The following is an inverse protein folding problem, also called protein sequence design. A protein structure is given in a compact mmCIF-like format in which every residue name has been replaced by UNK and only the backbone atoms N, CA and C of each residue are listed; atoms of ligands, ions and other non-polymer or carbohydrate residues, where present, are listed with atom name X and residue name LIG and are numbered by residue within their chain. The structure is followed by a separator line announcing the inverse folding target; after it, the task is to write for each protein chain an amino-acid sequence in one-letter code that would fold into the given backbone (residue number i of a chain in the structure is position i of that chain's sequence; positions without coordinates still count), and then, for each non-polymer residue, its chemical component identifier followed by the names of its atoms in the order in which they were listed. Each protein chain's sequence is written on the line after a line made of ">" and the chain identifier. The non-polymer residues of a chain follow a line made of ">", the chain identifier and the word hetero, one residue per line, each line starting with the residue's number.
data_IF_984476586582
#
_entry.id   IF_984476586582
#
_cell.length_a   1.000
_cell.length_b   1.000
_cell.length_c   1.000
_cell.angle_alpha   90.00
_cell.angle_beta   90.00
_cell.angle_gamma   90.00
#
_symmetry.space_group_name_H-M   'P 1'
#
loop_
_entity.id
_entity.type
_entity.pdbx_description
1 polymer ?
#
# COMPACT_ATOMS: atom_id res chain seq x y z
N UNK A 1 17.56 9.19 -43.53
CA UNK A 1 16.73 9.56 -44.64
C UNK A 1 15.45 10.86 -44.03
N UNK A 2 14.82 10.54 -43.79
CA UNK A 2 13.85 11.49 -43.42
C UNK A 2 13.87 12.40 -41.98
N UNK A 3 14.91 11.73 -40.92
CA UNK A 3 14.60 12.65 -40.45
C UNK A 3 16.35 13.75 -40.92
N UNK A 4 17.08 13.87 -41.93
CA UNK A 4 18.16 14.67 -42.51
C UNK A 4 17.50 15.33 -43.10
N UNK A 5 16.20 14.67 -43.47
CA UNK A 5 15.53 16.03 -44.21
C UNK A 5 14.58 17.25 -44.12
N UNK A 6 14.03 17.16 -42.39
CA UNK A 6 13.27 17.80 -41.64
C UNK A 6 14.06 18.53 -40.86
N UNK A 7 15.33 18.34 -40.47
CA UNK A 7 16.11 19.50 -39.57
C UNK A 7 15.99 19.21 -38.21
N UNK A 8 14.53 18.55 -38.25
CA UNK A 8 14.32 18.05 -36.19
C UNK A 8 15.25 17.51 -35.65
N UNK A 9 16.41 17.25 -36.29
CA UNK A 9 17.05 16.58 -35.17
C UNK A 9 18.39 16.31 -35.92
N UNK A 10 18.85 17.68 -36.87
CA UNK A 10 20.61 17.55 -37.22
C UNK A 10 21.55 17.65 -36.09
N UNK A 11 22.42 16.44 -36.72
CA UNK A 11 23.68 16.61 -35.16
C UNK A 11 24.23 17.43 -35.80
N UNK A 12 25.59 18.18 -34.40
CA UNK A 12 26.29 18.88 -35.29
C UNK A 12 27.50 18.50 -35.81
N UNK A 13 27.21 19.23 -36.85
CA UNK A 13 28.01 19.18 -37.81
C UNK A 13 29.07 20.19 -37.71
N UNK A 14 30.38 19.52 -37.73
CA UNK A 14 31.65 20.79 -38.19
C UNK A 14 32.17 19.95 -39.55
N UNK A 15 33.00 20.87 -40.38
CA UNK A 15 34.00 20.85 -41.90
C UNK A 15 34.28 19.69 -41.19
N UNK A 16 34.70 18.97 -40.32
CA UNK A 16 35.86 17.80 -39.98
C UNK A 16 34.67 16.52 -39.37
N UNK A 17 33.25 16.96 -39.32
CA UNK A 17 32.81 15.54 -38.72
C UNK A 17 31.18 15.82 -37.92
N UNK A 18 30.67 14.54 -38.97
CA UNK A 18 29.40 14.27 -38.61
C UNK A 18 28.85 13.44 -37.55
N UNK A 19 28.99 14.04 -36.69
CA UNK A 19 28.28 13.04 -35.24
C UNK A 19 26.35 12.60 -35.65
N UNK A 20 26.47 11.44 -35.10
CA UNK A 20 24.78 10.95 -35.41
C UNK A 20 23.63 11.76 -34.12
N UNK A 21 23.18 12.32 -34.75
CA UNK A 21 22.42 13.84 -33.68
C UNK A 21 21.90 13.89 -33.13
N UNK A 22 20.69 12.94 -33.15
CA UNK A 22 19.91 11.81 -31.55
C UNK A 22 20.47 11.69 -30.65
N UNK A 23 21.10 10.44 -30.85
CA UNK A 23 21.76 9.78 -29.85
C UNK A 23 22.55 10.68 -28.56
N UNK A 24 23.36 11.39 -29.45
CA UNK A 24 24.15 12.85 -29.09
C UNK A 24 23.72 13.90 -28.08
N UNK A 25 22.28 14.37 -28.69
CA UNK A 25 21.23 15.00 -28.36
C UNK A 25 20.67 14.61 -26.76
N UNK A 26 20.05 13.92 -27.13
CA UNK A 26 19.46 13.04 -26.11
C UNK A 26 20.64 12.87 -24.94
N UNK A 27 21.43 11.90 -24.98
CA UNK A 27 22.30 12.09 -23.97
C UNK A 27 23.05 12.79 -23.35
N UNK A 28 23.19 14.19 -24.21
CA UNK A 28 23.85 16.00 -23.77
C UNK A 28 23.17 16.04 -22.62
N UNK A 29 21.62 16.37 -23.73
CA UNK A 29 20.30 16.63 -22.85
C UNK A 29 20.53 16.11 -21.01
N UNK A 30 20.19 15.00 -21.72
CA UNK A 30 19.86 13.90 -20.30
C UNK A 30 21.02 14.63 -19.03
N UNK A 31 22.01 14.24 -19.69
CA UNK A 31 23.31 14.77 -18.51
C UNK A 31 23.58 15.95 -18.27
N UNK A 32 23.16 16.90 -18.40
CA UNK A 32 23.26 18.46 -18.76
C UNK A 32 21.66 18.43 -17.56
N UNK A 33 20.82 18.56 -17.95
CA UNK A 33 19.41 18.64 -17.41
C UNK A 33 19.55 17.80 -16.13
N UNK A 34 20.52 16.87 -16.19
CA UNK A 34 20.83 15.47 -15.12
C UNK A 34 22.21 16.66 -13.54
N UNK A 35 22.57 17.11 -14.28
CA UNK A 35 23.81 17.88 -13.69
C UNK A 35 23.33 19.07 -13.01
N UNK A 36 22.23 20.09 -13.67
CA UNK A 36 21.35 20.91 -13.57
C UNK A 36 20.59 20.56 -12.23
N UNK A 37 20.07 19.40 -12.27
CA UNK A 37 19.03 19.28 -11.38
C UNK A 37 20.07 18.92 -9.83
N UNK A 38 21.04 18.16 -9.79
CA UNK A 38 22.33 17.92 -8.93
C UNK A 38 22.83 19.06 -8.34
N UNK A 39 22.81 20.24 -9.00
CA UNK A 39 23.57 21.65 -8.53
C UNK A 39 22.12 22.36 -7.81
N UNK A 40 20.90 22.34 -8.57
CA UNK A 40 20.08 23.18 -8.19
C UNK A 40 18.47 22.91 -7.08
N UNK A 41 18.66 21.48 -7.03
CA UNK A 41 17.35 21.22 -6.81
C UNK A 41 17.24 20.92 -5.13
N UNK A 42 18.58 20.88 -4.27
CA UNK A 42 18.62 21.09 -3.23
C UNK A 42 17.89 22.54 -2.49
N UNK A 43 18.02 23.71 -3.23
CA UNK A 43 17.53 24.99 -3.20
C UNK A 43 16.62 24.77 -2.68
N UNK A 44 15.12 24.60 -3.16
CA UNK A 44 13.73 24.47 -3.15
C UNK A 44 13.39 23.51 -1.80
N UNK A 45 13.95 22.20 -2.03
CA UNK A 45 13.79 21.32 -1.09
C UNK A 45 14.35 21.93 0.53
N UNK A 46 15.63 22.40 0.44
CA UNK A 46 15.99 23.58 1.91
C UNK A 46 14.96 24.64 2.04
N UNK A 47 14.68 25.39 1.16
CA UNK A 47 13.22 26.14 1.38
C UNK A 47 12.22 25.54 2.30
N UNK A 48 11.66 24.50 1.65
CA UNK A 48 10.54 23.60 1.85
C UNK A 48 10.68 22.75 3.17
N UNK A 49 11.54 22.74 3.48
CA UNK A 49 12.49 22.20 4.95
C UNK A 49 12.33 23.00 5.73
N UNK A 50 12.62 24.13 5.76
CA UNK A 50 13.23 25.80 6.48
C UNK A 50 11.69 26.14 6.94
N UNK A 51 10.78 26.25 6.18
CA UNK A 51 9.25 26.73 5.82
C UNK A 51 8.47 25.29 7.05
N UNK A 52 9.20 24.22 6.81
CA UNK A 52 8.28 23.09 7.13
C UNK A 52 8.69 22.69 8.98
N UNK A 53 9.71 23.61 9.24
CA UNK A 53 10.20 23.58 10.35
C UNK A 53 9.45 23.53 11.78
N UNK A 54 8.53 23.92 11.74
CA UNK A 54 7.70 24.16 12.68
C UNK A 54 6.41 22.76 12.61
N UNK A 55 6.65 22.08 11.55
CA UNK A 55 4.78 21.33 11.26
C UNK A 55 6.02 19.52 11.39
N UNK A 56 4.90 19.29 12.26
CA UNK A 56 5.02 17.52 12.65
C UNK A 56 3.91 17.17 12.37
N UNK A 57 4.04 15.66 12.70
CA UNK A 57 3.14 14.83 12.21
C UNK A 57 2.65 14.13 14.25
N UNK A 58 0.93 14.03 13.73
CA UNK A 58 0.53 13.32 15.04
C UNK A 58 0.45 12.22 14.40
N UNK A 59 1.25 11.26 15.47
CA UNK A 59 1.34 9.48 14.79
C UNK A 59 -0.18 9.24 14.71
N UNK A 60 -0.37 8.57 13.84
CA UNK A 60 -1.66 7.61 13.96
C UNK A 60 -1.71 5.98 13.78
N UNK A 61 0.03 5.49 13.52
CA UNK A 61 0.16 4.50 12.90
C UNK A 61 1.45 4.00 13.82
N UNK A 62 1.67 2.52 14.37
CA UNK A 62 2.83 2.22 14.42
C UNK A 62 3.59 1.84 13.05
N UNK A 63 4.86 2.55 13.29
CA UNK A 63 6.02 2.25 11.84
C UNK A 63 6.91 1.40 12.28
N UNK A 64 6.97 0.19 13.27
CA UNK A 64 7.37 -0.60 13.74
C UNK A 64 8.20 -1.64 12.85
N UNK A 65 7.14 -1.67 11.52
CA UNK A 65 7.45 -2.76 10.22
C UNK A 65 7.40 -2.36 9.07
N UNK A 66 7.29 -0.77 8.58
CA UNK A 66 7.65 -0.21 7.62
C UNK A 66 7.63 1.09 8.06
N UNK A 67 9.34 1.38 8.43
CA UNK A 67 9.79 3.21 8.54
C UNK A 67 8.92 3.69 7.44
N UNK A 68 8.05 5.04 7.74
CA UNK A 68 7.13 5.35 6.29
C UNK A 68 8.48 6.49 6.00
N UNK A 69 9.80 6.99 6.78
CA UNK A 69 10.51 7.96 6.52
C UNK A 69 11.70 7.72 6.82
N UNK A 70 12.84 8.05 6.20
CA UNK A 70 14.17 7.20 5.89
C UNK A 70 14.82 6.16 5.36
N UNK A 71 13.67 5.12 4.47
CA UNK A 71 13.36 4.32 3.45
C UNK A 71 14.55 3.60 3.13
N UNK A 72 15.18 4.86 2.14
CA UNK A 72 16.69 5.02 1.87
C UNK A 72 17.96 4.56 2.66
N UNK A 73 17.43 5.25 4.16
CA UNK A 73 18.85 5.07 4.98
C UNK A 73 18.28 4.07 5.82
N UNK A 74 17.30 3.48 6.21
CA UNK A 74 16.88 2.37 7.08
C UNK A 74 17.24 1.13 6.38
N UNK A 75 16.71 1.12 4.90
CA UNK A 75 17.33 -0.18 4.43
C UNK A 75 18.50 -0.43 4.45
N UNK A 76 19.92 0.62 4.22
CA UNK A 76 20.97 0.42 4.34
C UNK A 76 21.34 0.22 5.62
N UNK A 77 20.96 0.57 6.60
CA UNK A 77 20.49 0.23 8.01
C UNK A 77 20.62 -1.11 8.30
N UNK A 78 19.22 -1.69 8.06
CA UNK A 78 18.67 -2.69 7.82
C UNK A 78 20.24 -3.91 7.64
N UNK A 79 20.38 -3.44 6.24
CA UNK A 79 21.66 -3.95 5.75
C UNK A 79 22.88 -4.23 6.84
N UNK A 80 23.21 -3.52 7.01
CA UNK A 80 24.57 -3.15 7.64
C UNK A 80 24.65 -3.35 9.35
N UNK A 81 23.26 -3.49 10.13
CA UNK A 81 23.09 -3.79 11.79
C UNK A 81 21.57 -4.73 11.42
N UNK A 82 21.88 -5.91 10.79
CA UNK A 82 20.68 -6.90 11.04
C UNK A 82 20.17 -7.28 12.69
N UNK A 83 19.84 -6.17 13.26
CA UNK A 83 18.88 -6.43 14.89
C UNK A 83 17.48 -7.08 14.57
N UNK A 84 17.35 -8.78 14.89
CA UNK A 84 16.21 -9.09 14.92
C UNK A 84 14.78 -7.93 14.92
N UNK A 85 13.86 -8.05 14.12
CA UNK A 85 13.00 -7.22 13.64
C UNK A 85 12.38 -7.27 15.24
N UNK A 86 12.35 -6.35 15.87
CA UNK A 86 12.01 -6.03 17.21
C UNK A 86 10.10 -6.86 17.23
N UNK A 87 10.06 -7.55 17.95
CA UNK A 87 8.41 -7.90 17.54
C UNK A 87 8.22 -6.72 18.34
N UNK A 88 6.81 -6.03 17.59
CA UNK A 88 6.62 -4.10 17.92
C UNK A 88 5.43 -4.79 18.50
N UNK A 89 5.57 -4.93 20.05
CA UNK A 89 3.99 -5.46 20.51
C UNK A 89 3.04 -4.69 21.00
N UNK A 90 3.03 -3.08 20.12
CA UNK A 90 2.23 -2.29 20.28
C UNK A 90 2.47 -0.77 20.74
N UNK A 91 3.74 -1.16 21.98
CA UNK A 91 3.96 -0.04 22.68
C UNK A 91 4.28 1.21 21.82
N UNK A 92 4.60 1.38 20.70
CA UNK A 92 4.97 2.25 19.85
C UNK A 92 3.38 3.57 19.65
N UNK A 93 2.77 3.12 20.44
CA UNK A 93 1.10 3.99 20.57
C UNK A 93 2.09 4.77 21.89
N UNK A 94 1.98 4.01 23.20
CA UNK A 94 1.77 4.24 24.53
C UNK A 94 2.94 5.68 24.25
N UNK A 95 2.16 6.89 24.82
CA UNK A 95 3.25 7.69 25.08
C UNK A 95 4.58 7.91 26.31
N UNK A 96 4.43 6.51 27.15
CA UNK A 96 5.48 6.72 27.93
C UNK A 96 6.93 6.19 27.40
N UNK A 97 6.42 5.12 26.31
CA UNK A 97 7.81 4.39 25.34
C UNK A 97 8.83 5.30 24.50
N UNK A 98 8.14 7.09 24.57
CA UNK A 98 9.32 7.68 23.67
C UNK A 98 10.51 8.06 24.44
N UNK A 99 11.48 7.76 23.33
CA UNK A 99 12.67 8.33 23.62
C UNK A 99 12.93 9.68 22.88
N UNK A 100 13.92 10.47 23.46
CA UNK A 100 13.56 11.88 23.50
C UNK A 100 13.68 12.03 21.68
N UNK A 101 14.79 11.36 20.86
CA UNK A 101 15.07 11.05 19.37
C UNK A 101 13.50 10.64 18.75
N UNK A 102 13.06 10.11 19.29
CA UNK A 102 11.49 10.12 18.55
C UNK A 102 10.54 10.59 18.43
N UNK A 103 10.37 11.59 19.38
CA UNK A 103 9.84 12.87 19.59
C UNK A 103 9.97 13.67 18.78
N UNK A 104 11.43 14.21 18.59
CA UNK A 104 12.00 14.82 17.62
C UNK A 104 11.89 14.59 16.27
N UNK A 105 11.58 13.27 15.71
CA UNK A 105 11.51 12.58 14.79
C UNK A 105 9.84 13.00 14.04
N UNK A 106 9.09 13.00 15.07
CA UNK A 106 7.69 13.44 14.95
C UNK A 106 7.01 14.64 15.23
N UNK A 107 8.04 15.72 15.62
CA UNK A 107 7.98 17.21 15.55
C UNK A 107 8.57 17.55 13.86
N UNK A 108 9.78 17.27 13.93
CA UNK A 108 10.06 18.07 12.37
C UNK A 108 9.53 16.99 11.51
N UNK A 109 8.45 16.02 10.81
CA UNK A 109 8.28 15.36 10.17
C UNK A 109 8.24 15.69 8.92
N UNK A 110 7.54 16.83 8.53
CA UNK A 110 7.58 17.18 7.24
C UNK A 110 8.84 18.15 7.25
N UNK A 111 9.76 18.31 7.62
CA UNK A 111 11.20 19.03 7.04
C UNK A 111 11.68 17.62 7.13
N UNK A 112 11.82 16.72 7.70
CA UNK A 112 12.53 15.65 7.86
C UNK A 112 12.02 14.54 6.62
N UNK A 113 10.69 14.75 5.55
CA UNK A 113 9.93 14.54 4.35
C UNK A 113 10.58 14.85 3.74
N UNK A 114 10.93 16.05 3.46
CA UNK A 114 11.60 17.15 2.40
C UNK A 114 13.02 16.87 2.50
N UNK A 115 13.51 16.85 3.17
CA UNK A 115 14.89 16.07 3.07
C UNK A 115 15.30 14.56 2.95
N UNK A 116 14.23 13.67 3.00
CA UNK A 116 14.18 12.59 2.37
C UNK A 116 13.72 12.47 0.89
N UNK A 117 12.79 13.41 0.40
CA UNK A 117 12.92 13.67 -1.23
C UNK A 117 13.80 14.10 -1.68
N UNK A 118 14.60 14.71 -0.96
CA UNK A 118 15.64 15.44 -1.45
C UNK A 118 16.93 14.33 -1.46
N UNK A 119 17.35 13.91 -0.74
CA UNK A 119 17.95 12.71 -0.80
C UNK A 119 17.42 11.87 -1.77
N UNK A 120 16.44 11.16 -2.07
CA UNK A 120 15.89 10.32 -2.98
C UNK A 120 15.60 10.80 -4.18
N UNK A 121 15.42 12.05 -4.37
CA UNK A 121 15.78 13.01 -5.76
C UNK A 121 17.27 12.89 -6.73
N UNK A 122 18.00 13.12 -5.70
CA UNK A 122 19.59 13.06 -5.89
C UNK A 122 20.11 11.31 -6.17
N UNK A 123 19.50 10.52 -5.61
CA UNK A 123 20.05 8.66 -5.57
C UNK A 123 19.05 8.47 -7.16
N UNK A 124 18.08 9.35 -6.91
CA UNK A 124 16.98 8.88 -8.48
C UNK A 124 17.83 9.53 -9.85
N UNK A 125 17.95 10.31 -9.74
CA UNK A 125 19.30 10.96 -11.01
C UNK A 125 20.44 10.55 -10.97
N UNK A 126 20.99 10.10 -10.03
CA UNK A 126 22.11 9.32 -10.33
C UNK A 126 21.73 7.47 -10.79
N UNK A 127 20.85 6.99 -10.25
CA UNK A 127 20.78 5.69 -10.35
C UNK A 127 20.09 5.63 -12.54
N UNK A 128 19.10 6.41 -12.49
CA UNK A 128 19.14 6.89 -13.96
C UNK A 128 20.33 7.11 -14.50
N UNK A 129 21.04 7.65 -14.44
CA UNK A 129 22.55 8.08 -14.93
C UNK A 129 23.71 6.83 -15.26
N UNK A 130 23.38 6.10 -13.93
CA UNK A 130 24.64 4.86 -13.78
C UNK A 130 23.65 3.97 -15.15
N UNK A 131 22.02 3.44 -14.86
CA UNK A 131 21.50 2.56 -15.97
C UNK A 131 21.36 3.21 -17.48
N UNK A 132 21.33 4.67 -17.58
CA UNK A 132 21.64 4.90 -18.78
C UNK A 132 23.33 4.76 -19.44
N UNK A 133 24.38 5.18 -18.75
CA UNK A 133 25.61 4.83 -19.13
C UNK A 133 25.46 3.03 -19.34
N UNK A 134 25.06 2.30 -18.53
CA UNK A 134 25.23 0.63 -17.98
C UNK A 134 24.27 0.32 -20.30
N UNK A 135 23.33 1.12 -19.95
CA UNK A 135 22.06 0.66 -21.18
C UNK A 135 23.02 1.30 -22.24
N UNK A 136 23.55 2.66 -22.14
CA UNK A 136 24.58 3.28 -23.87
C UNK A 136 25.45 2.73 -23.62
N UNK A 137 26.32 2.11 -23.51
CA UNK A 137 27.34 1.29 -23.68
C UNK A 137 26.73 -0.09 -24.63
N UNK A 138 25.92 -0.97 -23.63
CA UNK A 138 25.26 -1.98 -24.58
C UNK A 138 24.60 -1.55 -25.27
N UNK A 139 24.12 -0.94 -26.07
CA UNK A 139 23.88 -0.80 -27.23
C UNK A 139 25.11 -0.02 -28.34
N UNK A 140 25.96 0.51 -28.22
CA UNK A 140 27.12 0.90 -28.31
C UNK A 140 27.83 -0.48 -29.43
N UNK A 141 28.47 -1.38 -28.14
CA UNK A 141 29.21 -2.78 -28.06
C UNK A 141 28.17 -3.08 -29.20
N UNK A 142 27.05 -3.61 -29.01
CA UNK A 142 25.80 -4.06 -30.27
C UNK A 142 26.23 -3.66 -31.52
N UNK A 143 25.82 -2.35 -31.84
CA UNK A 143 25.97 -1.82 -32.91
C UNK A 143 27.58 -2.30 -33.48
N UNK A 144 28.63 -1.76 -32.62
CA UNK A 144 29.91 -2.01 -33.11
C UNK A 144 29.68 -3.76 -33.55
N UNK A 145 29.55 -4.57 -32.48
CA UNK A 145 29.64 -6.13 -33.14
C UNK A 145 28.42 -6.46 -34.40
N UNK A 146 27.69 -5.94 -34.85
CA UNK A 146 26.75 -5.46 -35.76
C UNK A 146 27.64 -5.12 -37.13
N UNK A 147 28.34 -4.08 -36.99
CA UNK A 147 29.75 -3.50 -37.69
C UNK A 147 30.22 -4.54 -38.35
N UNK A 148 31.17 -5.20 -37.40
CA UNK A 148 32.21 -6.55 -37.15
C UNK A 148 31.85 -7.56 -38.48
N UNK A 149 30.44 -7.81 -37.78
CA UNK A 149 29.76 -9.25 -38.39
C UNK A 149 29.57 -8.97 -39.74
N UNK A 150 28.76 -8.05 -40.03
CA UNK A 150 28.22 -7.71 -41.70
C UNK A 150 30.05 -7.14 -42.31
N UNK A 151 30.86 -6.40 -42.17
CA UNK A 151 32.33 -6.45 -42.47
C UNK A 151 32.96 -7.51 -42.49
N UNK A 152 32.79 -8.71 -41.54
CA UNK A 152 32.72 -10.36 -42.17
C UNK A 152 32.25 -10.46 -43.23
N UNK A 153 30.98 -10.60 -43.60
CA UNK A 153 30.32 -11.48 -44.22
C UNK A 153 30.82 -10.57 -45.44
N UNK A 154 30.53 -8.95 -45.72
CA UNK A 154 30.99 -8.65 -46.79
C UNK A 154 32.68 -9.15 -47.29
N UNK A 155 33.64 -9.37 -46.59
CA UNK A 155 34.84 -9.61 -46.47
C UNK A 155 35.16 -11.51 -46.77
N UNK A 156 34.08 -11.96 -46.77
CA UNK A 156 33.85 -13.31 -47.01
C UNK A 156 32.98 -13.42 -48.12
N UNK A 157 32.29 -12.47 -48.27
CA UNK A 157 31.62 -12.47 -50.09
C UNK A 157 32.63 -12.18 -51.10
N UNK A 158 33.71 -10.71 -50.62
CA UNK A 158 34.68 -10.60 -51.72
C UNK A 158 35.54 -12.05 -52.21
N UNK A 159 36.17 -12.89 -51.17
CA UNK A 159 37.12 -13.73 -51.25
C UNK A 159 36.55 -14.72 -51.97
N UNK A 160 35.27 -15.22 -51.99
CA UNK A 160 34.42 -16.12 -52.23
C UNK A 160 34.11 -15.85 -53.94
N UNK A 161 34.00 -14.88 -54.52
CA UNK A 161 33.10 -13.54 -55.74
C UNK A 161 34.45 -14.01 -56.96
N UNK A 162 35.75 -14.76 -56.67
CA UNK A 162 36.58 -14.69 -57.68
C UNK A 162 36.93 -16.02 -58.17
N UNK A 163 36.36 -17.32 -57.53
CA UNK A 163 36.25 -18.70 -58.10
C UNK A 163 35.48 -19.39 -58.67
N UNK A 164 34.24 -18.37 -59.28
CA UNK A 164 33.51 -18.66 -60.24
C UNK A 164 34.11 -19.31 -62.04
N UNK A 165 35.13 -19.87 -61.99
CA UNK A 165 35.62 -20.71 -63.46
C UNK A 165 34.81 -21.63 -63.39
N UNK A 166 33.61 -21.72 -64.17
CA UNK A 166 32.97 -22.49 -64.99
C UNK A 166 33.08 -24.26 -64.33
N UNK A 167 32.25 -25.11 -64.34
CA UNK A 167 32.16 -26.42 -64.42
C UNK A 167 30.58 -27.00 -64.59
N UNK A 168 30.39 -26.85 -65.63
CA UNK A 168 29.17 -27.36 -66.34
C UNK A 168 29.12 -29.12 -65.16
N UNK A 169 27.54 -29.49 -64.98
CA UNK A 169 27.58 -30.67 -64.47
C UNK A 169 26.26 -30.87 -64.13
N UNK A 170 25.76 -31.40 -65.16
CA UNK A 170 23.89 -31.83 -65.09
C UNK A 170 24.17 -33.21 -63.43
N UNK A 171 23.28 -33.35 -63.08
CA UNK A 171 23.23 -34.18 -62.05
C UNK A 171 22.21 -34.45 -60.80
N UNK A 172 21.38 -34.83 -60.99
CA UNK A 172 19.98 -34.90 -60.36
C UNK A 172 20.15 -35.41 -58.66
N UNK A 173 18.97 -35.24 -57.75
CA UNK A 173 19.16 -35.63 -56.40
C UNK A 173 18.62 -34.65 -55.39
N UNK A 174 16.78 -34.40 -55.64
CA UNK A 174 15.98 -35.01 -54.95
C UNK A 174 16.84 -35.00 -53.73
N UNK A 175 16.26 -34.23 -52.51
CA UNK A 175 16.45 -34.04 -51.59
C UNK A 175 15.26 -33.69 -50.79
N UNK A 176 14.32 -35.14 -50.44
CA UNK A 176 12.97 -35.27 -49.86
C UNK A 176 12.57 -34.68 -48.52
N UNK A 177 11.89 -33.30 -49.17
CA UNK A 177 11.14 -32.76 -47.84
C UNK A 177 9.84 -33.41 -47.48
N UNK A 178 9.73 -34.35 -47.10
CA UNK A 178 8.44 -35.71 -46.68
C UNK A 178 8.55 -35.25 -45.03
N UNK A 179 7.08 -34.70 -44.72
CA UNK A 179 6.05 -34.19 -43.72
C UNK A 179 7.06 -35.97 -42.77
N UNK A 180 6.82 -35.40 -41.67
CA UNK A 180 7.03 -36.30 -40.83
C UNK A 180 7.53 -35.46 -39.11
N UNK A 181 6.46 -35.41 -38.50
CA UNK A 181 6.28 -35.05 -36.61
C UNK A 181 7.33 -34.61 -36.54
N UNK A 182 7.28 -33.66 -36.12
CA UNK A 182 7.91 -32.65 -35.26
C UNK A 182 6.21 -32.37 -34.58
N UNK A 183 6.12 -33.07 -33.61
CA UNK A 183 4.79 -31.97 -32.37
C UNK A 183 5.78 -30.65 -31.58
N UNK A 184 5.23 -29.74 -32.34
CA UNK A 184 4.73 -28.34 -31.87
C UNK A 184 3.47 -28.01 -31.26
N UNK A 185 2.66 -29.15 -30.46
CA UNK A 185 2.01 -29.27 -29.50
C UNK A 185 2.38 -29.43 -28.24
N UNK A 186 2.60 -28.01 -27.51
CA UNK A 186 2.75 -27.65 -26.68
C UNK A 186 3.15 -25.81 -26.02
N UNK A 187 2.68 -25.12 -26.58
CA UNK A 187 2.97 -24.00 -25.79
C UNK A 187 2.01 -22.58 -25.76
N UNK A 188 0.82 -22.65 -27.04
CA UNK A 188 -0.08 -21.92 -26.98
C UNK A 188 -1.17 -21.89 -26.01
N UNK A 189 -0.93 -22.45 -24.22
CA UNK A 189 -2.56 -22.56 -23.16
C UNK A 189 -1.64 -22.10 -22.13
N UNK A 190 -0.48 -21.30 -21.97
CA UNK A 190 -0.13 -20.83 -21.08
C UNK A 190 -0.54 -18.90 -20.30
N UNK A 191 -1.09 -18.39 -21.44
CA UNK A 191 -1.62 -17.50 -21.02
C UNK A 191 -2.89 -17.07 -20.51
N UNK A 192 -3.78 -18.11 -21.40
CA UNK A 192 -5.12 -18.15 -21.77
C UNK A 192 -6.49 -18.27 -20.17
N UNK A 193 -5.81 -17.84 -19.09
CA UNK A 193 -7.27 -17.58 -17.42
C UNK A 193 -5.92 -16.98 -16.58
N UNK A 194 -5.96 -15.49 -16.82
CA UNK A 194 -6.02 -14.55 -15.97
C UNK A 194 -7.26 -14.26 -15.27
N UNK A 195 -8.10 -15.20 -14.45
CA UNK A 195 -8.97 -14.92 -13.98
C UNK A 195 -8.49 -13.79 -13.12
N UNK A 196 -9.25 -12.43 -13.55
CA UNK A 196 -8.72 -11.36 -12.23
C UNK A 196 -9.60 -11.60 -11.46
N UNK A 197 -8.65 -12.25 -10.27
CA UNK A 197 -9.57 -12.40 -9.14
C UNK A 197 -9.70 -11.09 -8.52
N UNK A 198 -10.79 -10.29 -8.44
CA UNK A 198 -10.63 -8.67 -8.16
C UNK A 198 -10.43 -8.71 -6.43
N UNK A 199 -10.32 -9.91 -5.95
CA UNK A 199 -10.48 -10.11 -3.92
C UNK A 199 -9.32 -9.92 -3.74
N UNK A 200 -8.14 -10.00 -4.46
CA UNK A 200 -6.77 -9.81 -3.60
C UNK A 200 -6.46 -8.20 -3.97
N UNK A 201 -7.10 -7.44 -4.27
CA UNK A 201 -6.43 -6.11 -4.39
C UNK A 201 -7.27 -5.13 -3.41
N UNK A 202 -8.14 -5.56 -2.28
CA UNK A 202 -8.78 -5.11 -1.32
C UNK A 202 -7.91 -5.30 -0.14
N UNK A 203 -6.76 -4.93 -0.03
CA UNK A 203 -6.06 -4.28 1.20
C UNK A 203 -6.39 -2.86 1.16
N UNK A 204 -7.33 -2.46 1.67
CA UNK A 204 -7.78 -1.13 2.16
C UNK A 204 -6.34 -0.14 2.22
N UNK A 205 -6.18 0.30 1.15
CA UNK A 205 -4.83 1.02 0.19
C UNK A 205 -5.07 2.31 1.36
N UNK A 206 -3.97 2.56 2.18
CA UNK A 206 -3.91 3.89 2.91
C UNK A 206 -2.66 4.30 2.72
N UNK A 207 -1.58 4.27 1.63
CA UNK A 207 -0.25 4.44 1.46
C UNK A 207 0.12 4.27 -0.01
N UNK A 208 -0.25 5.34 -1.14
CA UNK A 208 0.45 5.83 -2.77
C UNK A 208 0.65 4.22 -2.98
N UNK A 209 1.14 4.42 -4.51
CA UNK A 209 1.37 2.93 -5.09
C UNK A 209 2.72 2.91 -4.80
N UNK A 210 2.56 2.02 -3.63
CA UNK A 210 3.68 0.46 -2.97
C UNK A 210 2.83 -0.67 -3.70
N UNK A 211 3.21 -1.21 -4.52
CA UNK A 211 2.99 -2.58 -4.86
C UNK A 211 3.45 -3.33 -3.43
N UNK A 212 2.38 -4.35 -3.15
CA UNK A 212 2.56 -5.40 -2.49
C UNK A 212 4.02 -5.78 -1.88
N UNK A 213 4.51 -5.52 -1.03
CA UNK A 213 5.98 -5.90 -0.50
C UNK A 213 6.55 -7.45 -0.92
N UNK A 214 6.57 -7.42 -2.14
CA UNK A 214 7.27 -8.96 -2.72
C UNK A 214 8.48 -9.13 -1.76
N UNK A 215 8.96 -8.20 -1.23
CA UNK A 215 10.32 -8.52 -0.64
C UNK A 215 9.83 -9.52 0.25
N UNK A 216 9.07 -9.92 1.07
CA UNK A 216 8.57 -10.97 1.72
C UNK A 216 8.36 -12.47 0.95
N UNK A 217 8.01 -12.69 0.04
CA UNK A 217 7.86 -13.94 -1.15
C UNK A 217 9.31 -14.72 -0.47
N UNK A 218 9.08 -15.24 0.58
CA UNK A 218 9.91 -16.25 0.66
C UNK A 218 9.42 -17.50 -0.24
N UNK A 219 10.33 -17.75 -1.47
CA UNK A 219 10.31 -18.39 -2.17
C UNK A 219 10.64 -19.70 -1.72
N UNK A 220 10.36 -20.12 -0.53
CA UNK A 220 11.22 -20.90 0.41
C UNK A 220 10.59 -22.63 0.78
N UNK A 221 9.59 -22.50 0.23
CA UNK A 221 9.18 -24.15 -0.39
C UNK A 221 8.97 -24.16 -1.40
N UNK A 222 9.71 -25.51 -1.50
CA UNK A 222 9.90 -26.04 -3.22
C UNK A 222 9.14 -26.51 -3.88
N UNK A 223 7.69 -26.36 -3.44
CA UNK A 223 6.52 -27.14 -4.33
C UNK A 223 5.46 -26.31 -4.90
N UNK A 224 5.58 -25.08 -4.73
CA UNK A 224 4.58 -24.14 -5.17
C UNK A 224 5.27 -23.20 -6.68
N UNK A 225 5.09 -24.08 -7.83
CA UNK A 225 6.21 -23.73 -9.30
C UNK A 225 5.64 -22.45 -9.81
N UNK A 226 4.50 -21.85 -9.62
CA UNK A 226 3.64 -21.38 -10.33
C UNK A 226 3.09 -19.10 -10.79
N UNK A 227 3.55 -18.91 -9.11
CA UNK A 227 2.86 -17.84 -9.38
C UNK A 227 3.73 -16.06 -9.38
N UNK A 228 4.92 -16.39 -9.24
CA UNK A 228 5.92 -15.40 -9.25
C UNK A 228 6.99 -14.54 -10.09
N UNK A 229 7.35 -16.17 -11.21
CA UNK A 229 8.27 -15.83 -12.20
C UNK A 229 7.77 -14.97 -13.68
N UNK A 230 6.57 -14.03 -13.74
CA UNK A 230 6.33 -13.59 -14.69
C UNK A 230 6.35 -12.32 -14.93
N UNK A 231 7.58 -11.95 -14.04
CA UNK A 231 7.85 -10.39 -14.11
C UNK A 231 9.57 -10.97 -14.97
N UNK A 232 9.64 -11.21 -16.16
CA UNK A 232 11.11 -11.39 -16.98
C UNK A 232 12.05 -10.39 -15.66
N UNK A 233 13.07 -10.40 -14.69
CA UNK A 233 13.71 -10.09 -14.36
C UNK A 233 14.85 -9.22 -14.96
N UNK A 234 14.37 -7.87 -16.00
CA UNK A 234 15.37 -6.68 -16.10
C UNK A 234 16.08 -6.51 -15.18
N UNK A 235 17.62 -7.40 -14.57
CA UNK A 235 18.57 -6.68 -14.51
C UNK A 235 18.99 -5.55 -14.52
N UNK A 236 18.87 -4.69 -15.62
CA UNK A 236 19.46 -3.65 -15.60
C UNK A 236 18.13 -2.30 -15.47
N UNK A 237 16.76 -3.02 -15.19
CA UNK A 237 15.64 -2.33 -14.25
C UNK A 237 15.96 -2.29 -12.58
N UNK A 238 16.66 -3.16 -12.43
CA UNK A 238 16.02 -3.55 -10.78
C UNK A 238 16.98 -2.21 -9.80
N UNK A 239 17.79 -1.23 -10.32
CA UNK A 239 18.21 0.27 -9.53
C UNK A 239 17.16 0.41 -9.80
N UNK A 240 16.42 1.27 -10.62
CA UNK A 240 15.23 1.95 -11.00
C UNK A 240 14.36 1.20 -9.80
N UNK A 241 13.82 0.04 -10.28
CA UNK A 241 12.59 -0.45 -9.49
C UNK A 241 12.95 -0.01 -7.79
N UNK A 242 14.13 -0.13 -7.34
CA UNK A 242 14.94 -0.12 -6.02
C UNK A 242 14.51 0.80 -5.42
N UNK A 243 14.37 2.14 -6.16
CA UNK A 243 14.50 3.76 -6.49
C UNK A 243 13.30 4.11 -5.86
N UNK A 244 12.63 3.75 -7.04
CA UNK A 244 10.47 3.13 -6.86
C UNK A 244 10.32 3.22 -5.81
N UNK A 245 10.81 1.77 -4.84
CA UNK A 245 9.28 1.58 -4.44
C UNK A 245 9.87 1.90 -3.25
N UNK A 246 10.86 2.53 -2.66
CA UNK A 246 11.64 3.43 -1.77
C UNK A 246 11.43 4.87 -1.67
N UNK A 247 10.31 4.94 -2.89
CA UNK A 247 9.82 6.59 -2.87
C UNK A 247 9.35 6.91 -1.70
N UNK A 248 9.77 7.74 -0.86
CA UNK A 248 9.36 8.78 0.69
C UNK A 248 7.81 8.46 0.80
N UNK A 249 7.16 8.38 1.80
CA UNK A 249 5.85 8.27 2.71
C UNK A 249 5.58 10.04 2.57
N UNK A 250 4.60 10.46 2.38
CA UNK A 250 3.70 11.56 2.98
C UNK A 250 3.82 11.44 4.09
N UNK A 251 3.96 11.97 4.97
CA UNK A 251 3.37 12.38 6.48
C UNK A 251 2.05 12.12 6.73
N UNK A 252 1.07 11.73 7.75
CA UNK A 252 -0.55 11.39 7.21
C UNK A 252 -1.08 12.66 8.08
N UNK A 253 -0.32 13.86 8.39
CA UNK A 253 -0.78 15.14 8.87
C UNK A 253 0.09 16.17 8.88
N UNK A 254 -0.48 17.70 9.36
CA UNK A 254 0.08 18.53 9.50
C UNK A 254 0.26 19.22 11.22
N UNK A 255 -0.31 17.99 11.70
CA UNK A 255 -0.44 18.44 12.99
C UNK A 255 -0.08 18.29 14.13
N UNK A 256 1.10 17.52 13.93
CA UNK A 256 2.44 17.41 14.79
C UNK A 256 3.15 18.95 15.01
N UNK A 257 4.36 18.81 15.94
CA UNK A 257 5.22 19.96 15.61
C UNK A 257 4.98 20.99 16.35
N UNK A 258 5.42 21.86 16.49
CA UNK A 258 5.25 23.27 17.16
C UNK A 258 4.02 23.73 16.58
N UNK A 259 3.72 24.23 15.62
CA UNK A 259 2.30 24.68 15.41
C UNK A 259 1.06 23.41 15.53
N UNK A 260 1.17 22.30 15.75
CA UNK A 260 0.23 21.50 16.45
C UNK A 260 0.59 21.86 18.09
N UNK A 261 1.32 22.01 18.51
CA UNK A 261 1.50 22.32 20.23
C UNK A 261 0.88 23.72 20.34
N UNK A 262 0.77 24.82 19.63
CA UNK A 262 0.03 26.36 19.83
C UNK A 262 -1.34 25.87 19.61
N UNK A 263 -1.94 24.76 18.62
CA UNK A 263 -3.09 24.43 18.21
C UNK A 263 -3.82 23.70 18.85
N UNK A 264 -3.32 22.73 20.06
CA UNK A 264 -3.22 22.06 20.89
C UNK A 264 -3.75 20.56 20.28
N UNK A 265 -3.13 20.28 19.08
CA UNK A 265 -3.52 18.74 18.39
C UNK A 265 -2.22 18.31 18.45
N UNK A 266 -0.93 18.34 19.01
CA UNK A 266 0.07 17.66 19.41
C UNK A 266 -0.45 16.75 20.85
N UNK A 267 0.40 15.61 20.58
CA UNK A 267 0.06 14.54 21.64
C UNK A 267 0.95 15.11 23.09
N UNK A 268 1.13 16.37 23.38
CA UNK A 268 2.16 16.82 24.33
C UNK A 268 1.00 17.92 24.97
N UNK A 269 0.10 18.70 24.28
CA UNK A 269 -0.88 19.67 24.66
C UNK A 269 -1.36 19.06 25.73
N UNK A 270 -1.59 20.03 26.63
CA UNK A 270 -2.16 19.83 27.89
C UNK A 270 -3.56 19.66 27.92
N UNK A 271 -4.17 20.01 27.03
CA UNK A 271 -5.82 19.42 26.00
C UNK A 271 -5.11 19.24 24.64
N UNK A 272 -5.19 17.46 24.84
CA UNK A 272 -4.76 17.32 23.33
C UNK A 272 -6.53 16.95 22.26
N UNK A 273 -6.29 17.26 21.36
CA UNK A 273 -7.42 17.42 20.41
C UNK A 273 -8.04 15.86 20.70
N UNK A 274 -9.44 16.05 20.97
CA UNK A 274 -10.32 14.65 21.21
C UNK A 274 -10.95 14.26 20.00
N UNK A 275 -10.90 15.46 19.03
CA UNK A 275 -12.11 15.46 18.08
C UNK A 275 -13.65 15.98 18.06
N UNK A 276 -14.28 15.49 17.22
CA UNK A 276 -15.57 16.42 16.52
C UNK A 276 -16.12 16.44 17.77
N UNK A 277 -15.99 15.62 19.20
CA UNK A 277 -17.54 15.78 19.98
C UNK A 277 -17.04 17.02 21.21
N UNK A 278 -15.83 17.76 21.56
CA UNK A 278 -15.43 18.55 21.76
C UNK A 278 -16.38 20.14 21.67
N UNK A 279 -17.23 20.68 22.57
CA UNK A 279 -18.09 21.47 21.97
C UNK A 279 -17.43 22.75 21.94
N UNK A 280 -15.78 22.51 21.48
CA UNK A 280 -14.56 23.68 20.88
C UNK A 280 -13.49 23.02 20.18
N UNK A 281 -14.38 22.42 19.10
CA UNK A 281 -13.75 22.01 17.76
C UNK A 281 -13.10 23.25 17.12
N UNK A 282 -12.29 23.23 16.91
CA UNK A 282 -11.64 23.94 16.26
C UNK A 282 -12.25 23.58 14.34
N UNK A 283 -13.05 23.69 13.70
CA UNK A 283 -13.56 23.66 12.25
C UNK A 283 -11.95 23.65 11.01
N UNK A 284 -11.42 24.21 11.61
CA UNK A 284 -10.14 24.64 10.49
C UNK A 284 -9.30 23.48 10.89
N UNK A 285 -8.88 23.09 11.68
CA UNK A 285 -8.36 21.66 12.18
C UNK A 285 -9.33 20.17 11.40
N UNK A 286 -10.28 20.24 11.43
CA UNK A 286 -11.27 19.60 10.77
C UNK A 286 -10.87 19.41 9.64
N UNK A 287 -11.14 20.73 8.81
CA UNK A 287 -10.97 21.02 6.98
C UNK A 287 -9.95 20.85 6.70
N UNK A 288 -8.48 21.12 7.83
CA UNK A 288 -7.12 21.47 7.12
C UNK A 288 -6.83 19.53 7.18
N UNK A 289 -7.31 18.81 8.13
CA UNK A 289 -6.92 17.86 8.47
C UNK A 289 -7.02 16.50 7.29
N UNK A 290 -8.11 16.91 6.31
CA UNK A 290 -8.36 16.26 4.75
C UNK A 290 -8.59 14.96 4.93
N UNK A 291 -9.54 14.75 6.65
CA UNK A 291 -10.22 13.61 6.33
C UNK A 291 -11.36 14.37 5.63
N UNK A 292 -12.11 13.66 4.83
CA UNK A 292 -13.46 14.04 4.45
C UNK A 292 -14.39 14.21 5.62
N UNK A 293 -14.21 15.80 6.22
CA UNK A 293 -14.76 16.54 6.57
C UNK A 293 -16.24 16.44 6.71
N UNK A 294 -16.44 15.58 7.70
CA UNK A 294 -18.49 15.89 7.67
C UNK A 294 -19.43 14.16 7.05
N UNK A 295 -18.75 13.71 6.12
CA UNK A 295 -19.25 12.54 5.82
C UNK A 295 -19.51 11.37 6.94
N UNK A 296 -20.65 11.83 7.56
CA UNK A 296 -21.01 10.77 8.45
C UNK A 296 -21.00 9.43 7.74
N UNK A 297 -19.68 8.75 8.08
CA UNK A 297 -19.45 7.00 7.70
C UNK A 297 -20.36 6.38 7.84
N UNK A 298 -21.11 6.53 9.21
CA UNK A 298 -22.35 6.21 9.59
C UNK A 298 -23.65 6.15 8.87
N UNK A 299 -23.81 7.07 8.33
CA UNK A 299 -25.33 7.04 7.13
C UNK A 299 -24.75 6.58 5.33
N UNK A 300 -22.93 5.97 5.33
CA UNK A 300 -23.08 5.86 4.18
C UNK A 300 -22.73 4.40 4.02
N UNK A 301 -24.49 3.76 3.79
CA UNK A 301 -24.94 2.69 3.31
C UNK A 301 -23.63 1.59 2.37
N UNK A 302 -22.95 1.78 1.28
CA UNK A 302 -21.83 1.79 0.15
C UNK A 302 -20.94 1.18 1.26
N UNK A 303 -20.60 2.70 1.82
CA UNK A 303 -19.43 2.37 2.56
C UNK A 303 -19.90 0.77 3.96
N UNK A 304 -19.97 1.07 4.53
CA UNK A 304 -21.17 0.25 5.18
C UNK A 304 -20.90 -1.41 4.66
N UNK A 305 -21.82 -1.22 3.58
CA UNK A 305 -21.69 -3.29 2.95
C UNK A 305 -20.18 -3.35 2.44
N UNK A 306 -19.12 -2.89 2.42
CA UNK A 306 -18.12 -3.32 2.31
C UNK A 306 -17.30 -3.55 3.38
N UNK A 307 -17.40 -3.09 4.34
CA UNK A 307 -16.95 -3.34 5.66
C UNK A 307 -17.38 -4.67 6.30
N UNK A 308 -19.00 -4.91 5.95
CA UNK A 308 -19.83 -6.05 6.01
C UNK A 308 -19.29 -7.14 5.16
N UNK A 309 -19.17 -7.13 4.14
CA UNK A 309 -18.53 -7.75 3.49
C UNK A 309 -17.36 -8.31 3.69
N UNK A 310 -16.20 -7.42 3.58
CA UNK A 310 -14.76 -7.58 4.34
C UNK A 310 -14.79 -8.21 5.65
N UNK A 311 -15.79 -8.05 6.45
CA UNK A 311 -15.45 -8.60 7.98
C UNK A 311 -15.72 -10.14 7.80
N UNK A 312 -17.11 -10.18 6.86
CA UNK A 312 -17.82 -11.43 6.95
C UNK A 312 -16.82 -12.83 5.91
N UNK A 313 -16.79 -12.18 4.79
CA UNK A 313 -15.98 -12.87 3.67
C UNK A 313 -14.76 -14.23 4.02
N UNK A 314 -14.16 -13.66 5.36
CA UNK A 314 -13.28 -14.76 5.72
C UNK A 314 -13.49 -15.60 6.87
N UNK A 315 -14.90 -15.77 7.32
CA UNK A 315 -15.35 -17.00 8.21
C UNK A 315 -15.76 -18.05 7.38
N UNK A 316 -15.10 -17.87 6.05
CA UNK A 316 -14.78 -19.59 5.31
C UNK A 316 -13.09 -19.84 4.61
N UNK A 317 -12.74 -20.25 5.81
CA UNK A 317 -11.33 -20.91 5.32
C UNK A 317 -11.65 -21.81 4.31
N UNK A 318 -11.44 -21.70 3.60
CA UNK A 318 -11.59 -23.00 2.30
C UNK A 318 -12.07 -22.46 1.28
N UNK A 319 -11.88 -21.77 0.42
CA UNK A 319 -12.42 -21.71 -0.95
C UNK A 319 -11.89 -22.79 -2.08
N UNK A 320 -12.78 -23.69 -1.01
CA UNK A 320 -13.03 -24.87 -2.42
C UNK A 320 -14.58 -24.74 -2.05
N UNK A 321 -15.16 -24.49 -4.29
CA UNK A 321 -15.85 -24.52 -4.37
C UNK A 321 -16.74 -25.22 -3.55
N UNK A 322 -18.07 -24.70 -3.25
CA UNK A 322 -19.01 -25.19 -2.49
C UNK A 322 -20.22 -26.35 -3.49
N UNK A 323 -19.16 -27.99 -3.27
CA UNK A 323 -19.98 -28.68 -3.62
C UNK A 323 -21.36 -29.28 -2.26
N UNK A 324 -22.28 -29.26 -2.67
CA UNK A 324 -23.53 -29.59 -1.61
C UNK A 324 -22.73 -30.72 -0.92
N UNK A 325 -22.62 -30.10 0.65
CA UNK A 325 -22.07 -31.06 2.05
C UNK A 325 -23.02 -31.25 2.63
N UNK A 326 -23.36 -32.51 3.26
CA UNK A 326 -24.58 -32.53 4.05
C UNK A 326 -24.56 -32.21 5.17
N UNK A 327 -25.87 -32.06 5.68
CA UNK A 327 -26.82 -31.07 7.16
C UNK A 327 -25.47 -31.38 8.19
N UNK A 328 -24.94 -32.31 8.11
CA UNK A 328 -23.71 -32.39 9.47
C UNK A 328 -22.57 -31.53 9.59
N UNK A 329 -22.87 -30.36 8.66
CA UNK A 329 -21.60 -29.28 8.47
C UNK A 329 -22.16 -28.65 9.31
N UNK A 330 -23.58 -28.14 9.46
CA UNK A 330 -24.39 -26.92 9.70
C UNK A 330 -23.74 -26.60 11.63
N UNK A 331 -23.57 -28.04 12.04
CA UNK A 331 -23.49 -27.88 13.62
C UNK A 331 -21.56 -27.94 13.91
N UNK A 332 -20.66 -27.76 12.93
CA UNK A 332 -19.65 -27.60 13.34
C UNK A 332 -19.03 -26.32 12.86
N UNK A 333 -19.99 -25.64 11.78
CA UNK A 333 -19.51 -23.84 11.77
C UNK A 333 -20.25 -23.17 13.15
N UNK A 334 -21.47 -24.02 13.55
CA UNK A 334 -21.73 -23.17 15.18
C UNK A 334 -20.42 -23.90 15.92
N UNK A 335 -20.24 -24.98 16.49
CA UNK A 335 -19.24 -24.50 17.08
C UNK A 335 -17.86 -24.30 16.87
N UNK A 336 -17.98 -24.08 15.59
CA UNK A 336 -16.36 -23.16 15.12
C UNK A 336 -16.45 -21.88 15.79
N UNK A 337 -17.65 -21.45 15.03
CA UNK A 337 -18.27 -19.87 15.95
C UNK A 337 -17.72 -19.78 17.34
N UNK A 338 -18.05 -20.44 17.94
CA UNK A 338 -17.53 -20.84 19.75
C UNK A 338 -16.23 -20.49 19.96
N UNK A 339 -15.26 -21.74 18.91
CA UNK A 339 -13.89 -21.35 19.36
C UNK A 339 -13.45 -20.60 18.61
N UNK A 340 -13.70 -19.35 17.60
CA UNK A 340 -13.30 -17.95 17.09
C UNK A 340 -13.07 -17.44 18.55
N UNK A 341 -14.26 -17.12 19.32
CA UNK A 341 -13.81 -16.33 20.32
C UNK A 341 -12.95 -16.56 21.61
N UNK A 342 -12.41 -17.86 21.36
CA UNK A 342 -11.03 -18.05 22.15
C UNK A 342 -9.74 -17.53 21.82
N UNK A 343 -9.13 -17.18 20.45
CA UNK A 343 -8.22 -16.95 20.39
C UNK A 343 -8.27 -15.08 20.08
N UNK A 344 -8.12 -14.29 21.22
CA UNK A 344 -8.32 -12.90 21.03
C UNK A 344 -6.45 -12.80 20.71
N UNK A 345 -6.23 -12.16 19.81
CA UNK A 345 -4.90 -12.01 19.14
C UNK A 345 -3.93 -11.46 19.96
N UNK A 346 -2.81 -11.96 20.39
CA UNK A 346 -1.59 -11.31 21.32
C UNK A 346 -1.59 -9.89 21.39
N UNK A 347 -1.71 -9.30 22.64
CA UNK A 347 -1.74 -7.75 22.41
C UNK A 347 -3.17 -7.09 22.15
N UNK A 348 -4.13 -7.68 22.58
CA UNK A 348 -5.55 -7.00 22.59
C UNK A 348 -5.84 -7.23 23.74
N UNK A 349 -6.49 -5.98 24.45
CA UNK A 349 -7.26 -6.17 26.09
C UNK A 349 -8.76 -6.34 25.86
N UNK A 350 -9.52 -7.04 25.99
CA UNK A 350 -10.65 -6.69 26.21
C UNK A 350 -11.38 -6.94 27.66
N UNK A 351 -11.72 -5.41 27.89
CA UNK A 351 -12.02 -5.17 29.40
C UNK A 351 -13.64 -5.86 29.68
N UNK A 352 -14.03 -6.38 30.29
CA UNK A 352 -15.77 -6.65 30.38
C UNK A 352 -15.94 -5.76 31.62
N UNK A 353 -16.94 -5.73 31.26
CA UNK A 353 -18.56 -4.55 32.18
C UNK A 353 -19.31 -5.59 32.43
N UNK A 354 -19.94 -5.21 33.86
CA UNK A 354 -21.17 -5.83 33.91
C UNK A 354 -22.47 -5.28 33.09
N UNK A 355 -22.61 -3.92 33.77
CA UNK A 355 -23.14 -2.90 33.47
C UNK A 355 -23.61 -2.16 32.12
N UNK A 356 -24.57 -2.36 31.22
CA UNK A 356 -24.67 -1.57 29.62
C UNK A 356 -24.31 -0.28 29.93
N UNK A 357 -23.78 0.29 28.81
CA UNK A 357 -23.25 1.28 28.34
C UNK A 357 -24.14 2.74 28.33
N UNK A 358 -22.94 3.27 29.37
CA UNK A 358 -23.93 4.75 29.52
C UNK A 358 -23.38 5.63 28.90
N UNK A 359 -24.21 6.73 27.48
CA UNK A 359 -23.70 7.71 27.10
C UNK A 359 -22.11 8.61 27.78
N UNK A 360 -22.97 9.08 28.71
CA UNK A 360 -22.00 10.59 29.25
C UNK A 360 -21.27 9.73 30.01
N UNK A 361 -21.37 8.78 31.03
CA UNK A 361 -20.45 8.19 31.70
C UNK A 361 -19.43 7.25 30.97
N UNK A 362 -19.53 6.84 29.68
CA UNK A 362 -19.21 6.06 29.16
C UNK A 362 -18.09 6.56 28.11
N UNK A 363 -18.41 7.91 27.75
CA UNK A 363 -17.89 8.74 26.56
C UNK A 363 -18.38 7.73 25.40
N UNK A 364 -19.40 7.44 24.90
CA UNK A 364 -20.12 6.65 24.04
C UNK A 364 -20.23 7.69 22.62
N UNK A 365 -19.71 7.36 21.03
CA UNK A 365 -20.32 8.10 20.20
C UNK A 365 -21.88 7.45 19.71
N UNK A 366 -22.30 9.12 19.99
CA UNK A 366 -23.26 9.24 19.21
C UNK A 366 -24.17 8.15 18.58
N UNK A 367 -23.77 8.67 17.33
CA UNK A 367 -23.99 7.80 15.80
C UNK A 367 -24.21 6.27 16.50
N UNK A 368 -23.16 5.58 17.06
CA UNK A 368 -23.49 3.84 16.96
C UNK A 368 -23.72 3.75 18.42
N UNK A 369 -24.19 5.08 19.26
CA UNK A 369 -24.71 4.71 20.78
C UNK A 369 -26.63 4.42 20.19
N UNK A 370 -26.64 5.04 19.63
CA UNK A 370 -28.27 5.03 18.93
C UNK A 370 -28.64 3.84 18.47
N UNK A 371 -27.34 3.07 17.76
CA UNK A 371 -27.38 1.18 17.39
C UNK A 371 -27.20 0.70 18.45
N UNK A 372 -26.59 0.62 19.32
CA UNK A 372 -26.45 0.70 20.75
C UNK A 372 -27.85 0.10 21.39
N UNK A 373 -28.28 1.14 21.65
CA UNK A 373 -29.76 1.61 21.91
C UNK A 373 -30.75 0.73 21.13
N UNK A 374 -30.94 0.69 19.76
CA UNK A 374 -31.76 -0.42 19.04
C UNK A 374 -31.35 -1.93 19.41
N UNK A 375 -30.42 -1.75 19.36
CA UNK A 375 -29.66 -3.36 19.95
C UNK A 375 -29.42 -3.62 18.58
N UNK A 376 -29.04 -2.86 17.57
CA UNK A 376 -28.44 -3.30 16.13
C UNK A 376 -27.75 -3.01 15.51
N UNK A 377 -26.52 -4.25 15.19
CA UNK A 377 -25.03 -3.64 15.00
C UNK A 377 -24.92 -2.79 13.73
N UNK A 378 -24.19 -1.56 14.08
CA UNK A 378 -24.15 -0.67 12.34
C UNK A 378 -23.42 -2.13 11.02
N UNK A 379 -22.30 -2.83 11.64
CA UNK A 379 -22.24 -3.39 10.28
C UNK A 379 -22.83 -4.76 10.11
N UNK A 380 -23.15 -5.56 11.11
CA UNK A 380 -23.96 -6.84 10.55
C UNK A 380 -25.32 -6.60 10.35
N UNK A 381 -25.80 -5.63 11.28
CA UNK A 381 -27.82 -5.45 11.31
C UNK A 381 -28.24 -6.26 12.24
N UNK A 382 -27.59 -6.69 12.73
CA UNK A 382 -27.96 -8.30 13.41
C UNK A 382 -28.22 -7.67 15.19
N UNK A 383 -28.95 -8.10 16.00
CA UNK A 383 -28.97 -8.24 17.35
C UNK A 383 -28.18 -8.59 17.83
N UNK A 384 -27.62 -8.61 18.92
CA UNK A 384 -26.23 -9.05 19.96
C UNK A 384 -26.49 -9.15 21.07
N UNK A 385 -26.23 -10.14 22.17
CA UNK A 385 -26.50 -9.79 23.75
C UNK A 385 -25.18 -8.55 24.37
N UNK A 386 -23.84 -8.82 23.71
CA UNK A 386 -22.46 -8.18 24.08
C UNK A 386 -22.01 -7.19 23.04
N UNK A 387 -21.74 -6.46 23.64
CA UNK A 387 -20.93 -5.12 22.66
C UNK A 387 -20.09 -4.62 23.36
N UNK A 388 -19.03 -4.36 21.98
CA UNK A 388 -17.95 -4.04 22.16
C UNK A 388 -17.65 -2.38 21.88
N UNK A 389 -17.18 -1.67 22.74
CA UNK A 389 -16.78 0.21 23.00
C UNK A 389 -15.19 0.41 22.58
N UNK A 390 -14.58 1.11 21.85
CA UNK A 390 -13.47 0.82 21.30
C UNK A 390 -12.73 1.88 22.14
N UNK A 391 -12.09 1.92 23.17
CA UNK A 391 -11.87 2.89 24.28
C UNK A 391 -11.10 4.09 23.41
N UNK A 392 -10.30 4.23 22.36
CA UNK A 392 -9.65 5.30 21.52
C UNK A 392 -10.67 6.17 21.01
N UNK A 393 -12.29 5.69 20.41
CA UNK A 393 -13.05 6.57 19.81
C UNK A 393 -14.37 6.59 20.28
N UNK A 394 -14.24 5.76 20.97
CA UNK A 394 -15.69 5.69 21.89
C UNK A 394 -17.29 4.57 20.97
N UNK A 395 -16.95 4.47 19.60
CA UNK A 395 -17.59 3.90 18.57
C UNK A 395 -17.88 2.15 19.48
N UNK A 396 -18.89 2.19 19.41
CA UNK A 396 -19.31 0.75 19.90
C UNK A 396 -19.96 -0.08 18.32
N UNK A 397 -19.31 -1.34 18.47
CA UNK A 397 -20.22 -2.62 17.67
C UNK A 397 -20.70 -3.63 18.28
N UNK A 398 -21.56 -4.67 17.75
CA UNK A 398 -21.76 -5.89 18.59
C UNK A 398 -19.98 -6.54 19.04
N UNK A 399 -19.81 -7.49 19.66
CA UNK A 399 -19.31 -8.32 20.50
C UNK A 399 -18.20 -9.11 18.91
N UNK A 400 -18.80 -10.15 18.54
CA UNK A 400 -18.36 -10.67 17.18
C UNK A 400 -17.77 -10.04 16.07
N UNK A 401 -18.31 -8.56 15.79
CA UNK A 401 -18.00 -7.77 14.35
C UNK A 401 -16.81 -7.62 15.39
N UNK A 402 -16.70 -6.59 16.38
CA UNK A 402 -15.65 -6.21 17.48
C UNK A 402 -14.52 -7.17 16.94
N UNK A 403 -14.65 -8.51 17.60
CA UNK A 403 -13.38 -9.40 17.71
C UNK A 403 -12.94 -9.71 16.30
N UNK A 404 -13.71 -9.72 15.21
CA UNK A 404 -13.27 -10.09 13.78
C UNK A 404 -12.47 -8.66 13.10
N UNK A 405 -12.91 -7.87 13.47
CA UNK A 405 -12.04 -6.51 13.48
C UNK A 405 -10.61 -6.59 13.99
N UNK A 406 -10.71 -6.59 15.10
CA UNK A 406 -9.67 -6.92 16.54
C UNK A 406 -8.88 -7.72 16.13
N UNK A 407 -8.94 -9.32 15.98
CA UNK A 407 -8.37 -10.01 14.82
C UNK A 407 -7.49 -9.84 13.50
N UNK A 408 -8.48 -8.54 12.62
CA UNK A 408 -7.58 -8.41 11.64
C UNK A 408 -7.12 -7.21 11.63
N UNK A 409 -6.82 -6.81 12.81
CA UNK A 409 -5.80 -5.52 12.87
C UNK A 409 -6.92 -4.19 12.37
N UNK A 410 -8.18 -4.16 12.29
CA UNK A 410 -8.75 -3.32 11.54
C UNK A 410 -8.87 -2.04 12.50
N UNK A 411 -8.63 -0.74 11.87
CA UNK A 411 -9.05 0.15 12.42
C UNK A 411 -10.59 0.31 12.41
N UNK A 412 -11.21 1.17 13.61
CA UNK A 412 -12.40 1.91 13.35
C UNK A 412 -13.00 1.93 12.12
N UNK A 413 -13.91 1.54 11.63
CA UNK A 413 -14.30 1.89 10.13
C UNK A 413 -15.15 2.96 10.05
N UNK A 414 -15.59 3.82 11.05
CA UNK A 414 -16.27 5.80 11.05
C UNK A 414 -15.41 6.32 11.28
N UNK A 415 -14.08 6.34 12.20
CA UNK A 415 -13.43 7.36 12.28
C UNK A 415 -11.82 6.99 12.24
N UNK A 416 -11.64 5.29 11.83
CA UNK A 416 -10.39 5.44 10.99
C UNK A 416 -9.07 5.23 12.56
N UNK A 417 -9.84 5.35 13.62
CA UNK A 417 -8.96 5.16 14.71
C UNK A 417 -8.67 3.80 15.40
N UNK A 418 -7.23 3.49 14.99
CA UNK A 418 -7.33 2.07 15.67
C UNK A 418 -7.16 2.04 17.07
N UNK A 419 -7.89 0.81 17.81
CA UNK A 419 -7.80 0.71 19.47
C UNK A 419 -7.40 -0.92 19.69
N UNK A 420 -6.49 -0.84 20.46
CA UNK A 420 -6.04 -2.31 21.11
C UNK A 420 -7.03 -3.14 22.40
N UNK A 421 -7.61 -1.83 22.68
CA UNK A 421 -8.42 -1.95 24.18
C UNK A 421 -9.66 -1.74 23.67
N UNK A 422 -11.02 -3.01 24.31
CA UNK A 422 -12.16 -2.50 24.35
C UNK A 422 -12.74 -2.76 25.56
N UNK A 423 -13.87 -2.14 25.96
CA UNK A 423 -14.83 -1.83 27.05
C UNK A 423 -16.15 -3.31 26.45
N UNK A 424 -16.32 -4.57 27.21
CA UNK A 424 -17.32 -5.28 26.65
C UNK A 424 -18.34 -4.80 27.54
N UNK A 425 -19.46 -4.76 27.44
CA UNK A 425 -20.87 -4.42 27.88
C UNK A 425 -21.57 -5.36 27.62
N UNK A 426 -23.21 -5.63 28.62
CA UNK A 426 -24.03 -6.19 28.02
C UNK A 426 -24.88 -5.49 27.01
N UNK A 427 -26.16 -5.78 26.16
CA UNK A 427 -26.88 -5.06 25.47
C UNK A 427 -27.71 -4.29 26.52
N UNK A 428 -28.18 -3.12 25.99
CA UNK A 428 -29.13 -2.41 27.05
C UNK A 428 -30.06 -3.44 27.32
N UNK A 429 -30.61 -3.49 28.61
CA UNK A 429 -31.38 -4.46 29.09
C UNK A 429 -33.22 -3.67 28.15
N UNK A 430 -33.07 -4.84 27.54
CA UNK A 430 -34.38 -4.41 26.19
C UNK A 430 -35.77 -3.78 27.03
N UNK A 431 -35.65 -2.81 27.34
CA UNK A 431 -36.54 -2.21 28.37
C UNK A 431 -37.43 -2.72 28.48
N UNK A 432 -37.61 -3.83 29.39
CA UNK A 432 -38.88 -5.21 29.70
C UNK A 432 -40.00 -5.00 28.95
N UNK A 433 -40.35 -5.01 27.57
CA UNK A 433 -41.38 -4.13 26.93
C UNK A 433 -42.11 -3.28 27.47
N UNK A 434 -42.01 -2.22 27.22
CA UNK A 434 -42.44 -0.84 27.68
C UNK A 434 -43.99 -1.35 27.05
N UNK A 435 -44.70 -2.39 27.27
CA UNK A 435 -46.11 -2.25 26.22
C UNK A 435 -46.48 -0.97 27.15
N UNK A 436 -47.00 -0.03 26.02
CA UNK A 436 -47.43 1.55 26.87
C UNK A 436 -48.66 0.72 27.36
N UNK A 437 -49.14 1.55 28.75
CA UNK A 437 -50.34 0.97 29.41
C UNK A 437 -51.63 0.81 28.43
N UNK A 438 -51.91 -0.36 28.81
CA UNK A 438 -52.87 -0.37 27.94
C UNK A 438 -54.32 0.56 27.63
N UNK A 439 -54.21 1.27 27.05
CA UNK A 439 -55.29 2.39 26.30
C UNK A 439 -56.42 2.21 27.61
N UNK A 440 -56.17 2.98 28.44
CA UNK A 440 -57.70 3.09 29.46
C UNK A 440 -58.73 3.17 28.44
N UNK A 441 -59.18 2.79 27.89
CA UNK A 441 -60.97 3.01 27.58
C UNK A 441 -61.47 3.97 28.42
N UNK A 442 -60.94 5.14 27.90
CA UNK A 442 -61.90 6.47 28.74
C UNK A 442 -63.59 5.86 27.94
N UNK A 443 -64.17 5.53 29.46
CA UNK A 443 -65.22 5.53 29.06
C UNK A 443 -66.19 6.07 28.61
N UNK A 444 -66.85 6.02 27.25
CA UNK A 444 -67.66 7.07 26.92
C UNK A 444 -69.34 7.19 27.83
N UNK A 445 -69.33 8.21 28.72
CA UNK A 445 -70.19 8.36 29.71
C UNK A 445 -70.89 9.51 29.62
N UNK A 446 -71.74 9.98 28.31
CA UNK A 446 -72.73 10.69 28.53
C UNK A 446 -73.21 11.37 27.10
#
# INVERSE_FOLDING_TARGET
>A
GWAYATNFFGGFENDRAKCMGMMYLASDNIVTFSIWLLRFAWTPFAFLMAVCLGCGEKKIRCDCSNPTRFKVVWGLKEKIYPRGRSQCRGECMSRQSYRFWEQWHHEFAWSLYFLDIAIWSYAMVIVILCTGVVVGSIVALAILAVIVMISLIMCLMGVAGEGGGNVGGDGGGICNCDLGNADCAGCENCCSSMSYDPMLNDQFFWGGPQPLDCSNCYCGDSDSSTCCSCLPRCWLCRPLAWVLIRFPEMPANFWGGLSGRFLGTHQFSSRPYAGQHHPYVNRIIDRLSLRTAGDNLHRNSGWRDRVREYILSDSTPGGGQASMAPPQQATMQAQRRQDAHRLVPRGITINEKDEPFDKDRDNCEESTFEDYVQGTCWVCQNEEEKWDKWVLCGHLFCSMCSSTMLARHMPCPLCRRFSTTVVRAPAPAQAGGYQPPPATEAGASA
#
